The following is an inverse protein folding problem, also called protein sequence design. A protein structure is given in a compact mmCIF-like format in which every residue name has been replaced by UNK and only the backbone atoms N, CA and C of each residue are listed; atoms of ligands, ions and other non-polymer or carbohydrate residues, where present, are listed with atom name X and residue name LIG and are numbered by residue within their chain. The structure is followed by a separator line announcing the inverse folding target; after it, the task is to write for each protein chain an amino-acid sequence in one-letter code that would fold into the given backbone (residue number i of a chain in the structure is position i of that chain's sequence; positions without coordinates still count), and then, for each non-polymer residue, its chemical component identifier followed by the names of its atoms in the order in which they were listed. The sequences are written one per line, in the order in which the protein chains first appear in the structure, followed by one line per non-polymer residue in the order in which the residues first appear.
data_IF_053642572709
#
_entry.id   IF_053642572709
#
_cell.length_a   1.000
_cell.length_b   1.000
_cell.length_c   1.000
_cell.angle_alpha   90.00
_cell.angle_beta   90.00
_cell.angle_gamma   90.00
#
_symmetry.space_group_name_H-M   'P 1'
#
loop_
_entity.id
_entity.type
_entity.pdbx_description
1 polymer ?
#
# COMPACT_ATOMS: atom_id res chain seq x y z
N UNK A 1 0.23 -1.83 -13.94
CA UNK A 1 0.97 -2.35 -13.56
C UNK A 1 1.88 -1.61 -12.38
N UNK A 2 2.17 -2.18 -11.31
CA UNK A 2 2.73 -1.53 -10.30
C UNK A 2 4.21 -1.45 -10.60
N UNK A 3 4.96 -0.18 -9.69
CA UNK A 3 5.83 -0.11 -9.28
C UNK A 3 6.92 -0.29 -8.35
N UNK A 4 8.19 -1.12 -9.04
CA UNK A 4 8.99 -1.73 -7.89
C UNK A 4 10.28 -0.83 -7.86
N UNK A 5 10.95 -0.69 -6.78
CA UNK A 5 12.55 0.35 -6.61
C UNK A 5 12.77 -0.62 -5.75
N UNK A 6 14.71 -1.09 -5.42
CA UNK A 6 14.92 -1.91 -4.66
C UNK A 6 14.76 -3.17 -4.49
N UNK A 7 13.72 -3.77 -5.21
CA UNK A 7 13.32 -5.29 -5.02
C UNK A 7 13.06 -5.88 -6.64
N UNK A 8 12.96 -6.87 -6.38
CA UNK A 8 12.87 -7.92 -7.40
C UNK A 8 11.37 -8.79 -6.56
N UNK A 9 10.45 -8.59 -6.29
CA UNK A 9 9.43 -9.25 -5.71
C UNK A 9 9.10 -10.33 -5.91
N UNK A 10 9.24 -11.52 -5.55
CA UNK A 10 8.70 -12.92 -5.63
C UNK A 10 7.58 -13.13 -5.66
N UNK A 11 7.39 -13.87 -6.77
CA UNK A 11 5.97 -14.20 -7.46
C UNK A 11 4.25 -14.00 -6.58
N UNK A 12 4.68 -15.09 -5.48
CA UNK A 12 3.40 -14.65 -4.85
C UNK A 12 3.31 -13.46 -4.74
N UNK A 13 4.30 -12.33 -4.27
CA UNK A 13 4.31 -11.08 -3.91
C UNK A 13 3.58 -9.81 -5.08
N UNK A 14 4.34 -10.42 -6.40
CA UNK A 14 3.89 -10.10 -7.54
C UNK A 14 1.90 -9.96 -7.69
N UNK A 15 2.03 -11.59 -7.59
CA UNK A 15 0.60 -11.87 -7.90
C UNK A 15 -0.52 -11.19 -6.56
N UNK A 16 0.19 -10.80 -4.90
CA UNK A 16 -0.86 -10.36 -4.28
C UNK A 16 -0.87 -8.82 -4.58
N UNK A 17 -0.22 -8.06 -4.87
CA UNK A 17 0.14 -7.01 -5.74
C UNK A 17 -1.27 -6.89 -7.11
N UNK A 18 -0.66 -7.84 -7.84
CA UNK A 18 -1.69 -7.67 -8.93
C UNK A 18 -3.42 -7.47 -8.41
N UNK A 19 -3.56 -8.85 -7.73
CA UNK A 19 -4.46 -9.32 -7.17
C UNK A 19 -5.36 -7.86 -6.27
N UNK A 20 -4.52 -7.43 -5.63
CA UNK A 20 -4.86 -6.10 -5.03
C UNK A 20 -5.45 -4.93 -5.76
N UNK A 21 -4.33 -4.40 -6.58
CA UNK A 21 -4.70 -3.34 -7.25
C UNK A 21 -6.34 -3.87 -8.37
N UNK A 22 -6.60 -4.79 -8.98
CA UNK A 22 -7.62 -5.47 -9.34
C UNK A 22 -9.07 -5.88 -8.38
N UNK A 23 -9.08 -6.23 -7.39
CA UNK A 23 -9.83 -6.28 -6.68
C UNK A 23 -10.36 -5.16 -5.38
N UNK A 24 -9.79 -4.56 -4.91
CA UNK A 24 -9.62 -3.67 -4.21
C UNK A 24 -9.98 -2.12 -5.12
N UNK A 25 -11.17 -1.76 -4.74
CA UNK A 25 -11.96 -0.25 -4.68
C UNK A 25 -12.44 -0.32 -3.25
N UNK A 26 -11.73 1.32 -3.10
CA UNK A 26 -12.79 2.03 -2.00
C UNK A 26 -13.67 3.08 -2.59
N UNK A 27 -14.67 3.41 -1.33
CA UNK A 27 -16.26 4.42 -1.76
C UNK A 27 -15.00 5.93 -1.09
N UNK A 28 -14.82 6.68 -1.41
CA UNK A 28 -14.28 8.00 -0.59
C UNK A 28 -14.79 9.11 -1.28
N UNK A 29 -15.19 10.11 -0.37
CA UNK A 29 -16.22 11.21 -0.24
C UNK A 29 -16.78 11.01 -1.89
N UNK A 30 -17.60 9.83 -1.44
CA UNK A 30 -18.61 10.06 -2.76
C UNK A 30 -18.10 9.42 -4.11
N UNK A 31 -16.97 9.18 -4.64
CA UNK A 31 -15.96 8.69 -5.56
C UNK A 31 -15.67 7.27 -5.08
N UNK A 32 -15.65 6.61 -6.22
CA UNK A 32 -15.23 4.83 -6.31
C UNK A 32 -13.55 5.26 -6.70
N UNK A 33 -12.71 4.90 -5.68
CA UNK A 33 -11.11 4.75 -6.45
C UNK A 33 -10.82 3.35 -7.03
N UNK A 34 -9.69 3.34 -7.26
CA UNK A 34 -8.79 2.07 -7.48
C UNK A 34 -8.18 2.55 -7.16
N UNK A 35 -7.09 1.04 -6.66
CA UNK A 35 -6.44 0.94 -5.67
C UNK A 35 -4.90 0.88 -7.02
N UNK A 36 -3.59 2.02 -6.35
CA UNK A 36 -2.31 1.21 -7.21
C UNK A 36 -1.19 1.07 -6.01
N UNK A 37 -0.49 0.00 -6.20
CA UNK A 37 0.59 -0.08 -5.59
C UNK A 37 2.06 0.10 -5.70
N UNK A 38 2.73 0.42 -4.93
CA UNK A 38 4.13 0.80 -5.21
C UNK A 38 5.09 0.25 -4.07
N UNK A 39 5.86 -0.13 -4.57
CA UNK A 39 6.70 -1.10 -3.36
C UNK A 39 8.34 -0.43 -4.05
N UNK A 40 8.47 0.22 -2.61
CA UNK A 40 10.06 0.89 -2.72
C UNK A 40 10.90 -0.15 -1.51
N UNK A 41 12.06 -0.73 -1.83
CA UNK A 41 12.65 -1.62 -0.69
C UNK A 41 13.81 -1.55 -0.84
N UNK A 42 14.83 -0.86 -0.05
CA UNK A 42 16.00 -0.45 0.20
C UNK A 42 16.22 -1.30 1.34
N UNK A 43 18.16 -1.08 1.65
CA UNK A 43 18.49 -1.96 2.48
C UNK A 43 18.37 -1.94 3.68
N UNK A 44 17.86 -0.32 4.09
CA UNK A 44 17.82 -0.01 5.65
C UNK A 44 16.31 0.25 5.88
N UNK A 45 15.20 0.52 4.72
CA UNK A 45 14.33 1.11 4.50
C UNK A 45 12.59 0.26 3.69
N UNK A 46 12.10 -0.01 3.84
CA UNK A 46 11.25 -0.67 3.48
C UNK A 46 10.07 0.27 3.55
N UNK A 47 9.09 0.14 2.48
CA UNK A 47 7.89 1.41 1.83
C UNK A 47 7.00 0.40 1.03
N UNK A 48 5.72 0.55 1.49
CA UNK A 48 4.57 -0.01 0.58
C UNK A 48 3.43 1.20 0.59
N UNK A 49 3.23 1.44 -0.71
CA UNK A 49 2.71 2.68 -1.16
C UNK A 49 1.41 2.46 -1.74
N UNK A 50 0.24 2.78 -1.46
CA UNK A 50 -1.45 2.44 -1.59
C UNK A 50 -1.94 3.73 -2.40
N UNK A 51 -1.96 3.81 -3.26
CA UNK A 51 -2.57 5.19 -3.94
C UNK A 51 -3.93 4.51 -4.46
N UNK A 52 -4.92 5.65 -4.27
CA UNK A 52 -6.56 5.00 -4.49
C UNK A 52 -6.88 6.63 -5.26
N UNK A 53 -6.95 6.34 -6.28
CA UNK A 53 -7.08 7.15 -7.66
C UNK A 53 -8.41 7.43 -7.98
N UNK A 54 -9.58 8.05 -9.02
CA UNK A 54 -10.68 8.09 -10.04
C UNK A 54 -10.00 6.62 -10.58
N UNK A 55 -10.67 6.32 -10.91
CA UNK A 55 -10.64 5.07 -11.95
C UNK A 55 -10.77 5.96 -13.32
N UNK A 56 -9.65 6.06 -13.93
CA UNK A 56 -9.01 6.45 -15.26
C UNK A 56 -9.80 6.05 -16.42
N UNK A 57 -11.48 7.31 -16.95
CA UNK A 57 -11.22 7.46 -18.32
C UNK A 57 -10.27 8.06 -18.69
N UNK A 58 -9.47 7.28 -19.77
CA UNK A 58 -8.15 8.43 -20.35
C UNK A 58 -9.14 9.94 -20.72
N UNK A 59 -8.32 10.89 -20.17
CA UNK A 59 -8.92 12.36 -20.62
C UNK A 59 -9.57 12.96 -19.81
N UNK A 60 -9.77 12.72 -18.55
CA UNK A 60 -10.74 13.58 -17.03
C UNK A 60 -9.22 14.12 -16.86
N UNK A 61 -8.78 15.39 -16.83
CA UNK A 61 -7.78 16.43 -15.44
C UNK A 61 -8.64 16.35 -14.31
N UNK A 62 -8.64 15.02 -13.53
CA UNK A 62 -9.14 15.32 -12.14
C UNK A 62 -7.51 15.31 -11.38
N UNK A 63 -7.64 15.47 -10.31
CA UNK A 63 -6.69 15.52 -8.82
C UNK A 63 -6.04 13.61 -9.02
N UNK A 64 -4.80 14.10 -9.16
CA UNK A 64 -4.15 13.06 -9.03
C UNK A 64 -4.04 12.67 -7.41
N UNK A 65 -4.02 11.17 -7.35
CA UNK A 65 -4.12 10.88 -5.77
C UNK A 65 -5.22 11.03 -4.60
N UNK A 66 -6.52 11.28 -4.66
CA UNK A 66 -7.48 11.20 -3.68
C UNK A 66 -6.92 11.23 -2.72
N UNK A 67 -6.30 9.78 -2.39
CA UNK A 67 -5.90 9.12 -1.05
C UNK A 67 -4.64 8.63 -1.39
N UNK A 68 -3.41 8.71 -0.60
CA UNK A 68 -2.37 7.90 -0.31
C UNK A 68 -2.50 7.31 1.03
N UNK A 69 -1.74 5.78 0.98
CA UNK A 69 -1.29 5.58 2.55
C UNK A 69 0.15 4.45 1.93
N UNK A 70 0.64 5.26 2.95
CA UNK A 70 1.97 4.62 3.27
C UNK A 70 2.84 3.65 4.34
N UNK A 71 3.27 2.40 4.60
CA UNK A 71 3.56 1.63 5.29
C UNK A 71 4.77 1.60 5.06
N UNK A 72 5.92 1.46 6.54
CA UNK A 72 7.13 2.14 6.28
C UNK A 72 7.63 1.53 7.53
N UNK A 73 8.46 0.09 7.51
CA UNK A 73 9.44 -0.79 7.85
C UNK A 73 10.78 -0.22 7.76
N UNK A 74 11.76 -0.24 8.93
CA UNK A 74 13.03 -0.53 9.05
C UNK A 74 13.80 -1.63 9.79
N UNK A 75 14.62 -1.97 8.86
CA UNK A 75 14.42 -3.94 9.41
C UNK A 75 15.74 -3.64 10.10
N UNK A 76 15.52 -4.18 11.34
CA UNK A 76 16.73 -4.63 12.49
C UNK A 76 16.40 -3.19 13.84
N UNK A 77 16.00 -2.38 13.43
CA UNK A 77 16.05 -1.29 14.66
C UNK A 77 14.66 -1.58 15.39
N UNK A 78 13.44 -1.86 14.99
CA UNK A 78 12.18 -1.50 15.54
C UNK A 78 11.29 -2.92 15.07
N UNK A 79 10.34 -3.23 15.98
CA UNK A 79 9.15 -3.97 15.16
C UNK A 79 7.93 -3.65 15.52
N UNK A 80 8.20 -2.11 14.57
CA UNK A 80 6.76 -1.52 14.40
C UNK A 80 6.70 -0.88 12.87
N UNK A 81 5.36 -0.79 12.13
CA UNK A 81 4.99 -0.32 11.28
C UNK A 81 4.86 0.65 11.33
N UNK A 82 4.82 1.87 10.94
CA UNK A 82 4.48 3.36 9.99
C UNK A 82 3.34 3.32 9.81
N UNK A 83 2.65 3.85 9.15
CA UNK A 83 1.60 3.90 8.38
C UNK A 83 0.87 5.76 8.05
N UNK A 84 1.71 5.96 6.92
CA UNK A 84 0.86 7.35 6.71
C UNK A 84 -0.25 7.57 6.16
N UNK A 85 -1.27 8.69 6.09
CA UNK A 85 -2.46 8.47 5.26
C UNK A 85 -3.02 9.86 5.23
N UNK A 86 -2.69 10.31 3.76
CA UNK A 86 -2.84 11.77 3.10
C UNK A 86 -4.15 12.15 4.08
N UNK A 87 -5.38 11.61 4.27
CA UNK A 87 -6.50 12.04 4.63
C UNK A 87 -6.81 12.72 5.68
N UNK A 88 -5.77 12.02 6.59
CA UNK A 88 -5.76 12.35 7.49
C UNK A 88 -4.95 13.28 8.23
N UNK A 89 -3.94 13.08 7.30
CA UNK A 89 -2.57 14.08 7.37
C UNK A 89 -1.94 13.66 8.89
N UNK A 90 -1.69 11.88 9.24
CA UNK A 90 -1.33 11.41 10.12
C UNK A 90 -0.62 10.07 10.32
N UNK A 91 -0.05 9.98 11.36
CA UNK A 91 0.66 8.67 11.44
C UNK A 91 0.80 7.99 12.41
N UNK A 92 0.24 6.80 11.93
CA UNK A 92 0.19 5.75 13.06
C UNK A 92 1.03 4.40 13.37
N UNK A 93 1.15 4.25 14.41
CA UNK A 93 2.11 2.84 14.66
C UNK A 93 1.32 2.45 14.98
N UNK A 94 1.73 1.00 14.15
CA UNK A 94 1.29 -0.46 14.43
C UNK A 94 2.35 -1.46 15.02
N UNK A 95 1.86 -2.11 16.29
CA UNK A 95 2.88 -3.18 15.93
C UNK A 95 2.94 -4.27 15.52
N UNK A 96 3.93 -4.31 15.20
CA UNK A 96 4.26 -5.71 13.87
C UNK A 96 5.30 -6.66 14.25
N UNK A 97 5.30 -7.93 14.22
CA UNK A 97 6.39 -8.63 14.32
C UNK A 97 7.59 -8.47 13.12
N UNK A 98 8.95 -9.00 13.87
CA UNK A 98 9.83 -8.75 13.04
C UNK A 98 9.55 -9.47 11.25
N UNK A 99 10.39 -8.33 10.69
CA UNK A 99 10.02 -9.30 9.08
C UNK A 99 11.37 -9.71 8.81
N UNK A 100 11.56 -11.11 8.36
CA UNK A 100 12.77 -11.60 7.87
C UNK A 100 12.97 -11.01 6.22
N UNK A 101 12.22 -10.32 5.65
CA UNK A 101 12.06 -10.13 3.86
C UNK A 101 11.15 -9.20 3.77
N UNK A 102 11.63 -8.45 2.57
CA UNK A 102 10.54 -7.51 2.08
C UNK A 102 9.22 -8.04 1.20
N UNK A 103 9.58 -9.06 0.75
CA UNK A 103 8.43 -10.04 0.27
C UNK A 103 6.91 -10.03 1.69
N UNK A 104 7.29 -10.65 2.43
CA UNK A 104 6.74 -10.76 4.26
C UNK A 104 6.27 -9.96 4.40
N UNK A 105 6.93 -8.53 4.26
CA UNK A 105 6.61 -6.83 4.78
C UNK A 105 5.62 -6.80 3.68
N UNK A 106 5.98 -6.87 2.76
CA UNK A 106 4.90 -6.41 1.73
C UNK A 106 3.18 -7.43 1.66
N UNK A 107 3.67 -8.02 1.88
CA UNK A 107 2.13 -9.15 1.71
C UNK A 107 1.41 -8.40 2.96
N UNK A 108 2.17 -8.34 4.24
CA UNK A 108 1.53 -7.95 5.16
C UNK A 108 0.93 -6.35 5.22
N UNK A 109 1.74 -5.48 4.62
CA UNK A 109 1.17 -4.36 4.38
C UNK A 109 -0.14 -4.38 3.74
N UNK A 110 -0.27 -5.49 2.27
CA UNK A 110 -1.21 -5.41 1.44
C UNK A 110 -2.24 -6.21 1.91
N UNK A 111 -2.24 -7.09 3.16
CA UNK A 111 -3.21 -7.47 3.67
C UNK A 111 -4.04 -6.53 4.64
N UNK A 112 -3.12 -6.05 5.23
CA UNK A 112 -3.37 -4.94 6.51
C UNK A 112 -4.11 -3.98 5.71
N UNK A 113 -4.01 -3.10 4.45
CA UNK A 113 -4.89 -2.16 4.34
C UNK A 113 -6.12 -3.06 3.55
N UNK A 114 -5.91 -4.08 3.01
CA UNK A 114 -6.86 -4.76 2.40
C UNK A 114 -8.19 -4.61 3.47
N UNK A 115 -7.81 -5.21 4.82
CA UNK A 115 -8.50 -5.24 5.60
C UNK A 115 -9.31 -3.73 6.54
N UNK A 116 -8.14 -2.82 6.65
CA UNK A 116 -8.79 -1.73 7.09
C UNK A 116 -9.68 -0.97 6.05
N UNK A 117 -9.62 -1.21 4.33
CA UNK A 117 -10.89 -0.40 3.76
C UNK A 117 -11.96 -1.41 3.38
N UNK A 118 -12.13 -2.68 3.54
CA UNK A 118 -13.25 -3.43 3.22
C UNK A 118 -12.75 -4.50 4.79
N UNK A 119 -13.53 -3.57 6.22
CA UNK A 119 -13.99 -4.80 7.48
C UNK A 119 -15.01 -5.28 6.61
N UNK A 120 -15.33 -6.33 6.96
CA UNK A 120 -15.91 -7.34 6.87
C UNK A 120 -16.97 -6.78 7.00
N UNK A 121 -18.36 -6.16 6.52
CA UNK A 121 -19.66 -6.38 7.24
C UNK A 121 -19.97 -7.14 7.44
#
# INVERSE_FOLDING_TARGET
MATYYGCRPAVPTRQAVEKFENEVTIRHRNQVLVSKVYLDMQDHSWAVAVAYNLSRQAGLKGHENSLEVRYSYAPGEQKVVNVFRSDQDAIMTLDAGPFGDPDTFAQYALKYERGAVNPAT
#
